data_IF_145283136311
#
_entry.id   IF_145283136311
#
_cell.length_a   1.000
_cell.length_b   1.000
_cell.length_c   1.000
_cell.angle_alpha   90.00
_cell.angle_beta   90.00
_cell.angle_gamma   90.00
#
_symmetry.space_group_name_H-M   'P 1'
#
loop_
_entity.id
_entity.type
_entity.pdbx_description
1 polymer ?
#
# COMPACT_ATOMS: atom_id res chain seq x y z
N UNK A 1 -38.82 -48.62 30.60
CA UNK A 1 -39.89 -46.83 29.94
C UNK A 1 -40.27 -46.23 30.99
N UNK A 2 -38.92 -45.00 30.39
CA UNK A 2 -38.62 -43.81 31.95
C UNK A 2 -39.28 -42.78 30.87
N UNK A 3 -40.72 -42.50 31.41
CA UNK A 3 -41.59 -40.91 30.43
C UNK A 3 -40.78 -39.78 31.17
N UNK A 4 -39.72 -39.28 30.51
CA UNK A 4 -38.96 -37.83 30.55
C UNK A 4 -40.53 -37.04 29.90
N UNK A 5 -41.45 -36.74 30.92
CA UNK A 5 -42.73 -35.42 30.87
C UNK A 5 -41.57 -33.67 30.50
N UNK A 6 -41.34 -33.13 29.42
CA UNK A 6 -40.70 -31.94 29.18
C UNK A 6 -41.61 -31.34 29.66
N UNK A 7 -40.80 -30.29 30.06
CA UNK A 7 -41.61 -29.14 31.05
C UNK A 7 -41.70 -27.93 29.43
N UNK A 8 -43.35 -27.69 29.09
CA UNK A 8 -43.45 -27.06 28.26
C UNK A 8 -42.82 -25.15 28.40
N UNK A 9 -42.13 -25.15 29.64
CA UNK A 9 -41.61 -23.74 29.69
C UNK A 9 -40.41 -24.19 29.32
N UNK A 10 -39.50 -25.12 29.80
CA UNK A 10 -38.32 -25.20 29.62
C UNK A 10 -37.89 -25.17 27.73
N UNK A 11 -38.55 -25.55 27.35
CA UNK A 11 -38.86 -25.70 25.81
C UNK A 11 -39.06 -24.61 25.08
N UNK A 12 -39.68 -23.36 25.67
CA UNK A 12 -40.01 -22.31 25.39
C UNK A 12 -38.66 -21.24 25.58
N UNK A 13 -38.36 -21.30 26.65
CA UNK A 13 -37.29 -20.60 27.19
C UNK A 13 -35.89 -21.04 26.09
N UNK A 14 -35.64 -22.13 25.94
CA UNK A 14 -34.76 -22.44 24.89
C UNK A 14 -34.77 -22.45 23.74
N UNK A 15 -36.52 -22.40 22.87
CA UNK A 15 -36.66 -22.01 21.70
C UNK A 15 -36.20 -20.47 22.11
N UNK A 16 -36.56 -19.35 22.56
CA UNK A 16 -36.33 -18.22 22.70
C UNK A 16 -35.17 -17.66 23.00
N UNK A 17 -33.89 -18.59 23.61
CA UNK A 17 -32.61 -18.41 23.70
C UNK A 17 -31.68 -19.02 22.60
N UNK A 18 -32.29 -19.66 21.70
CA UNK A 18 -31.63 -20.16 20.61
C UNK A 18 -32.43 -18.92 19.44
N UNK A 19 -33.69 -18.58 19.47
CA UNK A 19 -34.05 -17.31 18.43
C UNK A 19 -33.54 -16.27 18.96
N UNK A 20 -32.95 -15.88 19.73
CA UNK A 20 -31.91 -14.58 19.82
C UNK A 20 -30.88 -14.77 19.44
N UNK A 21 -30.37 -16.21 19.88
CA UNK A 21 -28.43 -16.13 19.19
C UNK A 21 -28.78 -16.08 17.74
N UNK A 22 -30.05 -16.59 17.52
CA UNK A 22 -29.78 -16.39 15.74
C UNK A 22 -30.08 -15.06 15.20
N UNK A 23 -30.75 -14.39 15.84
CA UNK A 23 -30.95 -12.79 15.69
C UNK A 23 -29.97 -11.85 16.07
N UNK A 24 -29.17 -12.11 16.80
CA UNK A 24 -27.60 -11.58 17.40
C UNK A 24 -26.49 -11.97 16.14
N UNK A 25 -27.24 -13.17 15.52
CA UNK A 25 -25.30 -13.86 14.90
C UNK A 25 -25.57 -13.24 13.37
N UNK A 26 -26.79 -13.08 13.21
CA UNK A 26 -27.18 -12.60 11.73
C UNK A 26 -27.49 -10.82 11.74
N UNK A 27 -26.94 -10.29 12.54
CA UNK A 27 -26.72 -8.41 13.15
C UNK A 27 -24.95 -8.32 12.61
N UNK A 28 -24.06 -8.94 13.27
CA UNK A 28 -22.89 -9.12 13.01
C UNK A 28 -22.13 -9.43 12.02
N UNK A 29 -22.95 -9.82 11.13
CA UNK A 29 -22.25 -9.65 9.33
C UNK A 29 -22.64 -8.44 8.81
N UNK A 30 -22.37 -7.47 9.33
CA UNK A 30 -22.22 -6.03 8.62
C UNK A 30 -21.47 -6.48 6.82
N UNK A 31 -22.57 -6.33 6.20
CA UNK A 31 -21.41 -6.48 4.62
C UNK A 31 -20.43 -5.52 4.72
N UNK A 32 -18.93 -5.77 4.28
CA UNK A 32 -17.92 -4.70 4.35
C UNK A 32 -18.40 -3.95 3.00
N UNK A 33 -18.60 -2.71 3.16
CA UNK A 33 -18.94 -1.72 2.15
C UNK A 33 -17.70 -1.54 0.97
N UNK A 34 -17.99 -1.93 -0.18
CA UNK A 34 -17.28 -1.53 -1.27
C UNK A 34 -16.41 -0.33 -1.21
N UNK A 35 -15.16 -0.15 -1.24
CA UNK A 35 -14.38 0.80 -1.59
C UNK A 35 -13.90 1.07 -2.58
N UNK A 36 -13.71 2.21 -3.60
CA UNK A 36 -13.46 2.16 -4.81
C UNK A 36 -12.02 2.02 -4.80
N UNK A 37 -11.12 2.64 -4.33
CA UNK A 37 -9.78 2.64 -4.33
C UNK A 37 -9.12 1.40 -4.13
N UNK A 38 -9.39 0.83 -3.21
CA UNK A 38 -9.05 -0.87 -2.68
C UNK A 38 -9.62 -1.92 -3.60
N UNK A 39 -10.92 -1.86 -3.74
CA UNK A 39 -11.61 -2.95 -4.95
C UNK A 39 -12.32 -3.16 -6.25
N UNK A 40 -12.76 -1.39 -6.05
CA UNK A 40 -13.21 -1.44 -7.68
C UNK A 40 -12.30 -0.71 -8.59
N UNK A 41 -11.68 -0.29 -8.48
CA UNK A 41 -10.52 0.96 -8.94
C UNK A 41 -9.52 -0.02 -9.73
N UNK A 42 -9.26 -1.02 -8.96
CA UNK A 42 -7.76 -1.90 -9.49
C UNK A 42 -8.89 -3.15 -10.23
N UNK A 43 -10.19 -3.27 -10.06
CA UNK A 43 -10.54 -4.66 -11.15
C UNK A 43 -10.85 -3.56 -12.43
N UNK A 44 -11.20 -2.44 -12.24
CA UNK A 44 -11.59 -1.51 -13.73
C UNK A 44 -9.94 -1.36 -14.44
N UNK A 45 -9.15 -1.41 -13.70
CA UNK A 45 -8.05 -0.98 -14.35
C UNK A 45 -7.18 -2.46 -15.31
N UNK A 46 -7.76 -3.98 -14.53
CA UNK A 46 -7.46 -4.92 -14.66
C UNK A 46 -8.31 -5.37 -16.06
N UNK A 47 -9.61 -5.19 -15.60
CA UNK A 47 -10.49 -5.64 -17.34
C UNK A 47 -11.31 -4.69 -17.70
N UNK A 48 -11.11 -3.55 -17.77
CA UNK A 48 -11.84 -2.90 -18.25
C UNK A 48 -11.41 -1.37 -19.12
N UNK A 49 -10.48 -0.91 -18.55
CA UNK A 49 -9.29 0.36 -19.17
C UNK A 49 -8.56 0.13 -20.40
N UNK A 50 -8.32 -1.05 -20.83
CA UNK A 50 -7.65 -1.52 -21.80
C UNK A 50 -8.52 -1.01 -23.09
N UNK A 51 -10.06 -1.02 -22.94
CA UNK A 51 -10.98 -0.73 -24.21
C UNK A 51 -11.98 0.45 -23.76
N UNK A 52 -11.71 0.85 -22.50
CA UNK A 52 -12.90 1.60 -21.96
C UNK A 52 -11.65 3.05 -21.26
N UNK A 53 -10.80 2.69 -21.61
CA UNK A 53 -9.67 3.91 -21.13
C UNK A 53 -9.40 5.62 -21.97
N UNK A 54 -8.70 6.17 -21.29
CA UNK A 54 -8.30 7.59 -22.16
C UNK A 54 -8.49 7.90 -23.54
N UNK A 55 -7.73 7.20 -24.44
CA UNK A 55 -7.60 7.60 -25.61
C UNK A 55 -8.27 6.08 -26.51
N UNK A 56 -8.62 4.97 -25.52
CA UNK A 56 -9.57 3.98 -26.46
C UNK A 56 -10.75 3.97 -25.73
N UNK A 57 -11.51 4.19 -26.14
CA UNK A 57 -13.01 4.42 -25.86
C UNK A 57 -14.50 3.94 -26.33
N UNK A 58 -14.01 2.31 -26.96
CA UNK A 58 -14.95 1.95 -27.69
C UNK A 58 -16.38 1.45 -26.96
N UNK A 59 -17.31 1.92 -28.09
CA UNK A 59 -18.89 2.07 -27.98
C UNK A 59 -18.79 3.69 -27.31
N UNK A 60 -18.13 4.61 -27.50
CA UNK A 60 -17.67 5.82 -27.10
C UNK A 60 -18.42 5.90 -25.76
N UNK A 61 -17.40 4.70 -25.03
CA UNK A 61 -17.80 4.79 -23.42
C UNK A 61 -15.84 4.67 -22.97
N UNK A 62 -16.04 5.32 -21.22
CA UNK A 62 -14.95 5.59 -20.95
C UNK A 62 -15.43 5.37 -19.22
N UNK A 63 -14.17 4.33 -18.56
CA UNK A 63 -14.19 4.71 -17.49
C UNK A 63 -13.08 5.20 -16.49
N UNK A 64 -12.55 6.01 -17.19
CA UNK A 64 -11.26 6.55 -16.80
C UNK A 64 -11.38 8.08 -15.68
N UNK A 65 -12.60 8.49 -15.99
CA UNK A 65 -13.05 9.83 -15.09
C UNK A 65 -14.43 9.28 -14.93
N UNK A 66 -14.49 9.67 -13.24
CA UNK A 66 -16.12 9.54 -13.11
C UNK A 66 -17.16 9.65 -13.93
N UNK A 67 -17.23 11.24 -14.64
CA UNK A 67 -18.12 12.33 -15.11
C UNK A 67 -18.61 11.42 -16.58
N UNK A 68 -17.19 10.12 -17.46
CA UNK A 68 -17.25 9.84 -17.92
C UNK A 68 -17.93 8.76 -17.86
N UNK A 69 -18.09 7.51 -17.14
CA UNK A 69 -18.16 6.73 -16.27
C UNK A 69 -19.71 6.67 -16.27
N UNK A 70 -20.47 7.89 -15.93
CA UNK A 70 -21.51 8.24 -15.54
C UNK A 70 -22.34 8.60 -16.70
N UNK A 71 -21.67 8.74 -17.75
CA UNK A 71 -22.54 8.90 -18.84
C UNK A 71 -23.00 8.10 -19.95
N UNK A 72 -24.05 8.81 -20.91
CA UNK A 72 -24.15 7.58 -21.51
C UNK A 72 -23.23 7.32 -23.01
N UNK A 73 -23.25 5.76 -23.35
CA UNK A 73 -22.75 5.29 -24.19
C UNK A 73 -23.19 5.09 -25.59
N UNK A 74 -22.52 4.52 -26.43
CA UNK A 74 -23.39 4.88 -27.88
C UNK A 74 -25.05 4.11 -27.92
N UNK A 75 -24.71 3.36 -27.18
CA UNK A 75 -26.28 2.69 -27.38
C UNK A 75 -27.55 3.16 -26.42
N UNK A 76 -26.89 5.12 -26.09
CA UNK A 76 -27.87 5.88 -25.92
C UNK A 76 -28.41 5.61 -24.20
N UNK A 77 -27.85 5.05 -23.50
CA UNK A 77 -27.77 4.18 -22.33
C UNK A 77 -26.87 4.70 -21.01
N UNK A 78 -27.35 4.38 -19.75
CA UNK A 78 -26.27 5.16 -19.12
C UNK A 78 -25.33 3.33 -18.39
N UNK A 79 -24.36 3.74 -18.76
CA UNK A 79 -23.71 2.41 -18.28
C UNK A 79 -23.67 1.93 -16.70
N UNK A 80 -23.63 3.26 -15.52
CA UNK A 80 -23.68 3.41 -14.18
C UNK A 80 -24.63 3.88 -13.89
N UNK A 81 -25.94 3.79 -13.40
CA UNK A 81 -26.94 4.08 -12.38
C UNK A 81 -26.50 3.98 -10.95
N UNK A 82 -26.23 5.55 -10.05
CA UNK A 82 -25.88 5.34 -8.91
C UNK A 82 -26.95 4.90 -8.19
N UNK A 83 -26.90 3.62 -6.97
CA UNK A 83 -27.97 3.07 -6.23
C UNK A 83 -28.82 1.89 -6.90
N UNK A 84 -28.83 2.02 -8.78
CA UNK A 84 -29.62 1.21 -9.41
C UNK A 84 -28.40 0.03 -10.18
N UNK A 85 -27.85 -0.88 -9.75
CA UNK A 85 -27.64 -1.77 -10.74
C UNK A 85 -28.13 -3.03 -11.28
N UNK A 86 -29.26 -3.02 -11.17
CA UNK A 86 -30.37 -3.58 -12.20
C UNK A 86 -30.90 -3.01 -13.54
N UNK A 87 -30.86 -1.31 -13.52
CA UNK A 87 -30.58 -0.83 -14.79
C UNK A 87 -29.44 -0.34 -15.34
N UNK A 88 -28.41 -0.70 -14.52
CA UNK A 88 -27.24 -0.49 -14.69
C UNK A 88 -26.81 -0.75 -16.08
N UNK A 89 -26.55 -0.20 -17.50
CA UNK A 89 -25.93 -1.36 -18.48
C UNK A 89 -24.81 -2.20 -18.26
N UNK A 90 -23.77 -1.36 -17.73
CA UNK A 90 -22.45 -1.95 -17.14
C UNK A 90 -23.15 -3.57 -16.68
N UNK A 91 -23.69 -3.58 -15.34
CA UNK A 91 -24.21 -4.93 -15.50
C UNK A 91 -24.97 -5.94 -15.96
N UNK A 92 -25.69 -5.84 -16.98
CA UNK A 92 -26.47 -6.13 -18.02
C UNK A 92 -25.56 -6.85 -19.06
N UNK A 93 -24.60 -5.82 -19.68
CA UNK A 93 -23.50 -6.69 -20.21
C UNK A 93 -22.65 -7.04 -19.76
N UNK A 94 -22.43 -7.73 -18.09
CA UNK A 94 -20.81 -8.03 -17.71
C UNK A 94 -21.82 -9.94 -17.62
N UNK A 95 -23.64 -9.35 -17.45
CA UNK A 95 -24.18 -10.68 -17.32
C UNK A 95 -24.85 -11.26 -18.47
N UNK A 96 -24.58 -10.64 -19.87
CA UNK A 96 -25.31 -11.37 -20.73
C UNK A 96 -24.57 -12.80 -21.20
N UNK A 97 -25.54 -13.38 -22.09
CA UNK A 97 -25.35 -14.82 -22.23
C UNK A 97 -24.83 -14.27 -23.77
N UNK A 98 -25.48 -13.55 -24.14
CA UNK A 98 -24.53 -13.27 -25.95
C UNK A 98 -23.86 -13.07 -25.64
N UNK A 99 -22.38 -13.61 -26.48
CA UNK A 99 -21.00 -13.59 -27.00
C UNK A 99 -20.96 -11.86 -27.55
N UNK A 100 -22.12 -11.66 -28.34
CA UNK A 100 -21.51 -10.32 -29.11
C UNK A 100 -21.89 -9.12 -28.24
N UNK A 101 -22.61 -8.93 -26.86
CA UNK A 101 -22.79 -8.28 -26.00
C UNK A 101 -22.16 -7.97 -25.11
N UNK A 102 -21.85 -9.24 -24.62
CA UNK A 102 -21.18 -9.76 -23.24
C UNK A 102 -20.03 -9.26 -22.99
N UNK A 103 -19.58 -8.05 -22.26
CA UNK A 103 -18.31 -8.02 -21.40
C UNK A 103 -17.47 -8.81 -20.93
N UNK A 104 -16.30 -9.02 -20.57
CA UNK A 104 -15.33 -8.24 -21.93
C UNK A 104 -15.34 -8.78 -23.37
N UNK A 105 -15.46 -7.86 -24.58
CA UNK A 105 -15.96 -8.82 -25.47
C UNK A 105 -14.51 -9.64 -26.15
N UNK A 106 -14.74 -11.12 -26.69
CA UNK A 106 -13.97 -11.99 -26.70
C UNK A 106 -12.95 -11.92 -25.77
N UNK A 107 -13.22 -12.06 -24.08
CA UNK A 107 -12.58 -12.42 -23.55
C UNK A 107 -12.91 -12.88 -22.56
N UNK A 108 -12.00 -13.64 -21.26
CA UNK A 108 -12.65 -14.08 -19.95
C UNK A 108 -13.89 -13.44 -19.74
N UNK A 109 -14.91 -13.91 -19.24
CA UNK A 109 -15.73 -13.68 -18.14
C UNK A 109 -15.43 -13.08 -16.70
N UNK A 110 -15.99 -12.25 -16.26
CA UNK A 110 -15.72 -12.10 -14.78
C UNK A 110 -16.08 -13.05 -13.75
N UNK A 111 -15.31 -13.45 -12.60
CA UNK A 111 -16.28 -14.21 -11.68
C UNK A 111 -17.45 -13.37 -11.17
N UNK A 112 -18.32 -14.08 -11.01
CA UNK A 112 -19.42 -14.14 -9.81
C UNK A 112 -18.85 -13.20 -8.92
N UNK A 113 -18.02 -13.33 -7.85
CA UNK A 113 -17.40 -12.40 -6.56
C UNK A 113 -16.96 -11.15 -8.09
N UNK A 114 -16.57 -10.72 -8.75
CA UNK A 114 -16.40 -9.35 -9.71
C UNK A 114 -17.15 -8.82 -9.65
N UNK A 115 -18.66 -9.79 -10.32
CA UNK A 115 -19.71 -8.98 -10.88
C UNK A 115 -20.52 -8.26 -9.48
N UNK A 116 -20.61 -9.22 -8.30
CA UNK A 116 -21.23 -9.07 -7.10
C UNK A 116 -20.60 -7.86 -6.94
N UNK A 117 -19.37 -7.52 -6.88
CA UNK A 117 -18.83 -6.57 -6.07
C UNK A 117 -18.90 -5.39 -6.97
N UNK A 118 -18.99 -4.95 -8.09
CA UNK A 118 -19.56 -4.26 -8.60
C UNK A 118 -20.50 -3.86 -8.92
N UNK A 119 -21.42 -4.58 -8.95
CA UNK A 119 -22.97 -4.55 -8.33
C UNK A 119 -23.39 -3.85 -7.16
N UNK A 120 -23.07 -4.46 -5.96
CA UNK A 120 -22.83 -3.78 -4.81
C UNK A 120 -22.18 -2.59 -4.44
N UNK A 121 -20.94 -2.16 -5.18
CA UNK A 121 -21.09 -0.88 -5.43
C UNK A 121 -21.93 0.36 -5.89
N UNK A 122 -22.17 -0.45 -7.21
CA UNK A 122 -23.34 0.70 -7.64
C UNK A 122 -24.10 0.93 -7.17
N UNK A 123 -25.24 -0.27 -6.36
CA UNK A 123 -25.73 -0.36 -5.25
C UNK A 123 -25.55 0.67 -4.30
N UNK A 124 -24.59 0.85 -3.79
CA UNK A 124 -24.07 1.72 -2.24
C UNK A 124 -23.86 2.99 -3.31
N UNK A 125 -24.16 3.64 -4.32
CA UNK A 125 -24.32 4.64 -4.96
C UNK A 125 -23.26 5.01 -5.73
N UNK A 126 -21.97 4.15 -6.81
CA UNK A 126 -21.25 4.21 -7.13
C UNK A 126 -20.21 5.45 -7.22
N UNK A 127 -19.93 5.53 -5.50
CA UNK A 127 -19.44 6.68 -5.11
C UNK A 127 -17.62 6.15 -5.27
N UNK A 128 -17.30 7.74 -6.18
CA UNK A 128 -15.99 7.40 -6.73
C UNK A 128 -15.36 8.26 -5.27
N UNK A 129 -13.79 7.05 -5.45
CA UNK A 129 -12.72 7.82 -4.37
C UNK A 129 -12.06 8.99 -4.92
N UNK A 130 -11.15 9.50 -4.23
CA UNK A 130 -10.23 10.27 -4.08
C UNK A 130 -8.79 9.85 -4.40
N UNK A 131 -8.18 10.25 -5.22
CA UNK A 131 -6.76 9.60 -5.31
C UNK A 131 -5.95 9.31 -4.09
N UNK A 132 -5.57 8.11 -3.55
CA UNK A 132 -5.17 8.12 -2.32
C UNK A 132 -4.00 8.99 -2.02
N UNK A 133 -3.00 9.85 -2.41
CA UNK A 133 -2.06 10.97 -2.00
C UNK A 133 -2.86 12.11 -1.50
N UNK A 134 -4.26 12.11 -1.77
CA UNK A 134 -5.28 13.62 -1.18
C UNK A 134 -6.16 13.36 -0.02
N UNK A 135 -6.08 11.68 -0.08
CA UNK A 135 -7.29 11.45 1.61
C UNK A 135 -5.85 11.42 2.77
N UNK A 136 -6.20 12.12 3.71
CA UNK A 136 -5.32 12.13 5.03
C UNK A 136 -5.32 10.56 5.59
N UNK A 137 -4.18 9.83 5.84
CA UNK A 137 -4.26 8.76 6.63
C UNK A 137 -4.45 8.43 8.04
N UNK A 138 -5.88 8.04 7.70
CA UNK A 138 -6.57 7.23 9.36
C UNK A 138 -5.81 6.39 9.93
N UNK A 139 -6.01 6.56 11.06
CA UNK A 139 -5.52 5.40 12.33
C UNK A 139 -6.38 4.26 11.89
N UNK A 140 -5.49 3.08 11.62
CA UNK A 140 -6.15 1.30 11.45
C UNK A 140 -6.26 0.52 12.20
N UNK A 141 -7.16 0.15 12.60
CA UNK A 141 -7.61 -1.05 13.76
C UNK A 141 -6.52 -2.04 13.17
N UNK A 142 -5.63 -2.04 14.06
CA UNK A 142 -4.34 -3.13 14.26
C UNK A 142 -5.90 -4.95 14.46
N UNK A 143 -5.49 -5.90 13.37
CA UNK A 143 -6.24 -6.67 13.27
C UNK A 143 -5.60 -8.11 14.88
N UNK A 144 -6.65 -8.21 15.71
CA UNK A 144 -6.55 -9.31 16.93
C UNK A 144 -5.49 -8.49 17.84
N UNK A 145 -5.78 -7.35 17.52
CA UNK A 145 -4.80 -6.58 19.06
C UNK A 145 -5.65 -6.32 20.08
N UNK A 146 -6.19 -7.51 20.98
CA UNK A 146 -6.37 -7.40 22.18
C UNK A 146 -7.59 -6.19 23.12
N UNK A 147 -7.88 -5.21 22.36
CA UNK A 147 -8.78 -4.29 22.90
C UNK A 147 -10.11 -4.44 23.28
N UNK A 148 -10.70 -5.54 22.94
CA UNK A 148 -12.23 -5.64 23.04
C UNK A 148 -12.72 -6.58 24.68
N UNK A 149 -14.04 -6.16 25.06
CA UNK A 149 -14.55 -6.29 26.25
C UNK A 149 -14.45 -7.93 25.80
N UNK A 150 -14.90 -8.61 24.75
CA UNK A 150 -15.16 -10.27 24.14
C UNK A 150 -13.81 -10.83 24.09
N UNK A 151 -12.79 -10.01 24.17
CA UNK A 151 -11.80 -10.83 23.74
C UNK A 151 -10.84 -11.39 25.05
N UNK A 152 -11.51 -11.71 25.90
CA UNK A 152 -11.08 -12.66 27.57
C UNK A 152 -10.64 -13.51 26.75
N UNK A 153 -11.07 -14.74 25.64
CA UNK A 153 -10.59 -16.33 25.04
C UNK A 153 -9.77 -15.92 24.05
N UNK A 154 -9.29 -14.84 23.69
CA UNK A 154 -8.51 -14.91 22.15
C UNK A 154 -7.09 -15.12 22.56
N UNK A 155 -6.36 -15.91 22.24
CA UNK A 155 -5.18 -16.05 22.60
C UNK A 155 -4.19 -14.97 22.00
N UNK A 156 -3.37 -14.09 22.62
CA UNK A 156 -1.98 -14.05 21.82
C UNK A 156 -1.21 -14.21 20.63
N UNK A 157 -2.12 -14.05 19.46
CA UNK A 157 -0.16 -14.21 18.78
C UNK A 157 1.33 -14.37 19.06
N UNK A 158 1.95 -15.10 19.86
CA UNK A 158 2.85 -15.39 19.98
C UNK A 158 4.36 -14.83 19.43
N UNK A 159 4.38 -14.87 18.00
CA UNK A 159 4.14 -14.48 16.96
C UNK A 159 4.59 -12.83 16.81
N UNK A 160 3.82 -12.37 17.13
CA UNK A 160 3.85 -10.93 16.56
C UNK A 160 4.28 -10.21 17.75
N UNK A 161 5.19 -9.42 17.87
CA UNK A 161 6.39 -8.21 18.34
C UNK A 161 5.65 -7.09 18.29
N UNK A 162 5.35 -6.62 17.68
CA UNK A 162 4.45 -5.32 16.94
C UNK A 162 3.25 -5.46 16.32
N UNK A 163 2.46 -3.87 16.22
CA UNK A 163 1.52 -3.85 15.46
C UNK A 163 1.32 -4.62 13.97
N UNK A 164 2.61 -4.10 13.20
CA UNK A 164 3.25 -4.65 11.61
C UNK A 164 2.91 -6.20 11.56
N UNK A 165 3.18 -6.53 12.36
CA UNK A 165 3.02 -8.16 12.37
C UNK A 165 1.81 -8.60 12.82
N UNK A 166 0.87 -8.18 13.39
CA UNK A 166 -0.46 -8.30 13.76
C UNK A 166 -1.13 -8.16 12.15
N UNK A 167 -0.75 -7.42 11.20
CA UNK A 167 -1.17 -7.43 10.30
C UNK A 167 -1.03 -8.52 9.14
N UNK A 168 0.61 -8.85 9.12
CA UNK A 168 1.05 -10.20 8.96
C UNK A 168 0.68 -11.51 8.85
N UNK A 169 0.30 -11.53 10.08
CA UNK A 169 -0.30 -12.36 10.82
C UNK A 169 -1.64 -12.81 10.58
N UNK A 170 -2.38 -11.86 10.38
CA UNK A 170 -4.17 -12.12 9.83
C UNK A 170 -3.98 -12.35 8.47
N UNK A 171 -2.92 -12.07 7.27
CA UNK A 171 -2.67 -11.97 5.79
C UNK A 171 -2.32 -13.67 6.11
N UNK A 172 -1.47 -14.22 6.53
CA UNK A 172 -0.91 -15.39 6.60
C UNK A 172 -1.50 -16.24 6.98
N UNK A 173 -2.86 -16.57 8.01
CA UNK A 173 -3.96 -17.04 8.47
C UNK A 173 -4.93 -17.30 7.12
N UNK A 174 -5.48 -15.98 6.42
CA UNK A 174 -6.15 -16.00 5.25
C UNK A 174 -5.60 -16.68 4.02
N UNK A 175 -4.47 -16.83 4.14
CA UNK A 175 -3.90 -17.50 3.20
C UNK A 175 -2.83 -19.48 3.64
N UNK A 176 -3.37 -19.90 4.80
CA UNK A 176 -3.40 -20.71 5.47
C UNK A 176 -1.75 -21.10 5.51
N UNK A 177 -1.11 -19.93 5.60
CA UNK A 177 0.32 -20.14 5.83
C UNK A 177 0.73 -19.72 7.38
N UNK A 178 2.10 -20.29 7.54
CA UNK A 178 2.68 -20.17 8.82
C UNK A 178 3.71 -19.29 8.55
N UNK A 179 4.18 -17.92 9.87
CA UNK A 179 5.55 -17.77 9.47
C UNK A 179 7.09 -18.53 9.86
N UNK A 180 7.89 -18.11 8.85
CA UNK A 180 9.31 -19.14 8.92
C UNK A 180 10.05 -18.53 10.57
N UNK A 181 11.07 -19.63 10.83
CA UNK A 181 11.72 -19.64 11.82
C UNK A 181 12.71 -18.93 11.45
N UNK A 182 12.73 -17.92 12.06
CA UNK A 182 14.06 -17.41 12.74
C UNK A 182 15.68 -17.46 12.18
N UNK A 183 16.07 -16.92 11.73
CA UNK A 183 17.16 -17.13 11.04
C UNK A 183 18.39 -17.38 12.17
N UNK A 184 19.20 -17.70 11.90
CA UNK A 184 20.55 -18.29 12.96
C UNK A 184 21.15 -17.07 12.42
N UNK A 185 22.09 -16.69 14.20
CA UNK A 185 22.87 -15.72 13.98
C UNK A 185 23.91 -15.06 12.87
N UNK A 186 24.36 -16.05 12.34
CA UNK A 186 25.68 -15.64 11.41
C UNK A 186 24.80 -15.43 9.96
N UNK A 187 23.70 -15.98 9.76
CA UNK A 187 22.77 -15.41 8.67
C UNK A 187 22.01 -14.24 9.10
N UNK A 188 21.77 -14.19 10.30
CA UNK A 188 21.42 -12.79 10.45
C UNK A 188 22.13 -11.43 10.45
N UNK A 189 23.34 -11.71 11.06
CA UNK A 189 24.24 -11.21 11.10
C UNK A 189 24.88 -10.65 9.83
N UNK A 190 24.71 -11.83 8.50
CA UNK A 190 25.19 -10.90 7.17
C UNK A 190 24.19 -9.97 6.18
N UNK A 191 23.02 -11.02 6.97
CA UNK A 191 21.68 -9.76 6.04
C UNK A 191 21.33 -8.33 6.89
N UNK A 192 21.23 -8.46 8.07
CA UNK A 192 21.18 -6.80 8.42
C UNK A 192 22.67 -5.89 8.13
N UNK A 193 23.69 -6.46 7.94
CA UNK A 193 24.91 -5.63 7.80
C UNK A 193 24.71 -5.17 6.63
N UNK A 194 24.58 -5.99 5.43
CA UNK A 194 23.90 -5.46 4.04
C UNK A 194 23.06 -4.83 4.13
N UNK A 195 22.04 -4.82 4.17
CA UNK A 195 20.75 -4.51 4.29
C UNK A 195 20.43 -2.82 4.93
N UNK A 196 21.32 -2.59 5.46
CA UNK A 196 21.32 -1.75 6.49
C UNK A 196 22.72 -0.71 6.22
N UNK A 197 24.03 -1.27 5.96
CA UNK A 197 25.13 -0.78 5.24
C UNK A 197 25.60 -0.99 4.32
N UNK A 198 24.97 -1.79 3.30
CA UNK A 198 25.58 -2.24 1.67
C UNK A 198 27.07 -3.23 2.02
N UNK A 199 27.45 -3.35 3.39
CA UNK A 199 28.83 -4.18 3.59
C UNK A 199 28.28 -5.24 4.36
N UNK A 200 29.57 -6.52 4.21
CA UNK A 200 29.40 -7.54 4.75
C UNK A 200 30.32 -6.71 6.59
N UNK A 201 29.63 -7.70 7.01
CA UNK A 201 30.01 -7.41 9.16
C UNK A 201 31.39 -8.11 9.33
N UNK A 202 32.39 -7.11 9.74
CA UNK A 202 33.48 -7.42 10.16
C UNK A 202 33.74 -8.28 11.59
N UNK A 203 34.87 -9.25 11.48
CA UNK A 203 35.17 -10.13 12.11
C UNK A 203 35.26 -10.04 13.78
N UNK A 204 35.14 -8.55 14.17
CA UNK A 204 35.07 -7.89 15.56
C UNK A 204 33.70 -7.59 15.99
N UNK A 205 32.77 -7.08 14.85
CA UNK A 205 31.07 -7.35 15.36
C UNK A 205 30.52 -8.14 15.15
N UNK A 206 31.09 -9.69 14.69
CA UNK A 206 30.66 -11.40 14.45
C UNK A 206 31.30 -11.69 15.70
N UNK A 207 32.35 -11.37 16.42
CA UNK A 207 32.63 -11.98 17.62
C UNK A 207 31.59 -11.32 18.66
N UNK A 208 31.50 -10.14 18.63
CA UNK A 208 30.81 -9.36 19.47
C UNK A 208 29.05 -9.96 19.78
N UNK A 209 28.81 -9.92 18.57
CA UNK A 209 27.47 -10.62 18.55
C UNK A 209 27.58 -11.53 19.25
N UNK A 210 27.99 -12.63 17.89
CA UNK A 210 27.59 -14.22 18.86
C UNK A 210 28.26 -14.46 20.01
N UNK A 211 28.50 -13.31 20.58
CA UNK A 211 29.14 -13.80 22.13
C UNK A 211 28.18 -13.27 22.76
N UNK A 212 27.18 -12.56 22.40
CA UNK A 212 26.09 -11.26 23.03
C UNK A 212 25.17 -12.20 23.21
N UNK A 213 24.46 -12.79 24.75
CA UNK A 213 23.43 -13.65 25.27
C UNK A 213 22.56 -12.79 25.40
N UNK A 214 22.52 -11.40 25.25
CA UNK A 214 21.49 -11.11 26.07
C UNK A 214 19.83 -11.13 24.95
N UNK A 215 19.05 -10.64 25.65
CA UNK A 215 17.50 -10.73 24.71
C UNK A 215 17.44 -9.61 23.25
N UNK A 216 18.02 -8.59 23.71
CA UNK A 216 18.37 -7.56 22.61
C UNK A 216 19.19 -6.91 22.04
N UNK A 217 20.31 -8.37 22.00
CA UNK A 217 21.38 -8.22 21.56
C UNK A 217 20.93 -8.27 19.72
N UNK A 218 20.03 -8.68 19.45
CA UNK A 218 19.27 -8.03 17.69
C UNK A 218 19.50 -6.56 17.56
N UNK A 219 18.71 -6.27 18.53
CA UNK A 219 18.06 -4.72 18.58
C UNK A 219 19.74 -3.49 18.60
N UNK A 220 20.17 -4.09 19.74
CA UNK A 220 21.51 -3.30 19.84
C UNK A 220 22.74 -3.21 18.52
N UNK A 221 22.45 -4.81 17.68
CA UNK A 221 23.67 -4.37 16.44
C UNK A 221 22.35 -3.52 15.16
N UNK A 222 21.29 -3.38 15.17
CA UNK A 222 21.02 -2.65 14.35
C UNK A 222 20.82 -1.16 14.66
N UNK A 223 21.09 -0.79 16.31
CA UNK A 223 21.33 0.37 16.36
C UNK A 223 22.69 0.79 15.63
N UNK A 224 23.74 0.02 16.39
CA UNK A 224 25.05 -0.06 15.92
C UNK A 224 25.68 0.49 14.53
N UNK A 225 24.36 -0.40 13.49
CA UNK A 225 24.48 -0.21 12.27
C UNK A 225 24.32 0.73 11.62
N UNK A 226 22.90 1.65 12.26
CA UNK A 226 22.15 2.69 11.46
C UNK A 226 22.98 4.10 12.13
N UNK A 227 23.90 3.86 13.30
CA UNK A 227 25.09 5.15 13.91
C UNK A 227 25.87 5.05 12.80
N UNK A 228 26.36 3.71 11.83
CA UNK A 228 27.43 4.02 11.20
C UNK A 228 27.48 4.89 10.43
N UNK A 229 28.09 5.52 9.53
CA UNK A 229 28.77 6.15 8.38
C UNK A 229 28.07 5.75 7.42
N UNK A 230 28.39 4.61 7.07
CA UNK A 230 28.24 3.54 5.86
C UNK A 230 26.55 3.37 5.89
N UNK A 231 25.80 3.73 6.67
CA UNK A 231 24.26 3.73 6.66
C UNK A 231 23.98 4.99 5.60
N UNK A 232 24.10 5.96 5.83
CA UNK A 232 23.73 6.94 4.88
C UNK A 232 24.82 7.18 3.65
N UNK A 233 25.65 6.60 3.50
CA UNK A 233 26.61 6.26 2.21
C UNK A 233 25.65 5.08 1.30
N UNK A 234 25.14 3.74 2.11
CA UNK A 234 24.61 3.30 1.35
C UNK A 234 22.92 3.65 0.85
N UNK A 235 21.92 4.34 2.01
CA UNK A 235 20.86 5.21 1.28
C UNK A 235 20.75 6.30 0.45
N UNK A 236 22.35 7.01 0.64
CA UNK A 236 22.62 7.91 -0.31
C UNK A 236 22.76 6.97 -2.01
N UNK A 237 23.27 5.88 -2.04
CA UNK A 237 23.19 5.47 -3.43
C UNK A 237 22.35 5.07 -4.06
N UNK A 238 20.81 4.92 -3.72
CA UNK A 238 19.17 4.69 -3.98
C UNK A 238 18.94 5.78 -3.96
N UNK A 239 19.07 7.16 -3.13
CA UNK A 239 18.92 8.30 -2.91
C UNK A 239 19.04 8.76 -4.56
N UNK A 240 20.08 8.92 -5.02
CA UNK A 240 21.37 9.39 -6.08
C UNK A 240 20.45 8.94 -7.77
N UNK A 241 20.01 7.49 -7.00
CA UNK A 241 19.22 7.14 -8.80
C UNK A 241 18.09 7.41 -8.61
N UNK A 242 16.79 7.62 -7.91
CA UNK A 242 15.94 8.38 -7.86
C UNK A 242 15.74 10.13 -8.42
N UNK A 243 16.96 10.85 -7.61
CA UNK A 243 17.45 12.08 -7.91
C UNK A 243 18.19 12.41 -9.38
N UNK A 244 18.22 11.85 -10.17
CA UNK A 244 18.74 11.54 -11.42
C UNK A 244 20.18 12.42 -11.49
N UNK A 245 21.27 11.65 -10.49
CA UNK A 245 22.41 12.25 -9.89
C UNK A 245 23.07 11.70 -11.36
N UNK A 246 23.81 12.62 -11.76
CA UNK A 246 24.95 12.05 -12.42
C UNK A 246 26.48 12.59 -12.46
N UNK A 247 27.42 12.55 -12.46
CA UNK A 247 28.78 13.42 -12.89
C UNK A 247 28.57 13.89 -14.50
N UNK A 248 27.79 14.06 -15.05
CA UNK A 248 27.27 14.30 -16.52
C UNK A 248 26.13 14.92 -16.94
N UNK A 249 26.43 15.66 -17.72
CA UNK A 249 24.94 16.74 -18.41
C UNK A 249 23.66 15.85 -18.79
N UNK A 250 24.28 14.97 -19.41
CA UNK A 250 22.95 13.84 -20.05
C UNK A 250 22.43 14.20 -21.90
N UNK A 251 22.79 15.24 -22.20
CA UNK A 251 22.60 15.19 -23.60
C UNK A 251 23.77 15.24 -24.63
N UNK A 252 23.71 15.45 -26.04
CA UNK A 252 24.78 14.97 -27.15
C UNK A 252 25.80 15.48 -26.18
N UNK A 253 26.58 16.65 -26.18
CA UNK A 253 27.88 16.69 -25.60
C UNK A 253 28.11 15.94 -24.45
N UNK A 254 27.59 15.75 -23.11
CA UNK A 254 27.17 14.98 -22.29
C UNK A 254 28.49 15.33 -21.48
N UNK A 255 28.55 16.67 -21.29
CA UNK A 255 29.72 17.67 -20.72
C UNK A 255 29.75 17.23 -19.21
N UNK A 256 30.61 17.01 -18.44
CA UNK A 256 31.33 16.91 -16.97
C UNK A 256 30.12 18.38 -16.26
N UNK A 257 29.60 17.22 -14.93
CA UNK A 257 28.82 18.67 -13.81
C UNK A 257 29.76 18.47 -12.99
N UNK A 258 29.79 19.27 -11.97
CA UNK A 258 30.20 19.50 -10.42
C UNK A 258 28.82 19.94 -9.85
N UNK A 259 28.61 18.43 -9.28
CA UNK A 259 27.14 18.47 -8.28
C UNK A 259 27.43 17.61 -6.96
N UNK A 260 28.95 17.10 -7.04
CA UNK A 260 28.68 16.05 -5.63
C UNK A 260 29.04 16.68 -3.96
N UNK A 261 28.68 18.33 -4.16
CA UNK A 261 27.75 19.12 -2.88
C UNK A 261 26.67 18.18 -2.66
N UNK A 262 25.94 18.21 -3.50
CA UNK A 262 24.55 17.49 -3.42
C UNK A 262 24.57 16.15 -2.46
N UNK A 263 25.74 14.95 -3.37
CA UNK A 263 25.61 14.02 -2.66
C UNK A 263 26.30 13.72 -0.93
N UNK A 264 27.29 14.88 -0.82
CA UNK A 264 27.31 14.96 0.06
C UNK A 264 26.68 15.18 1.21
N UNK A 265 26.14 16.52 0.93
CA UNK A 265 24.94 16.57 1.75
C UNK A 265 23.89 15.45 1.73
N UNK A 266 23.57 14.89 0.99
CA UNK A 266 22.53 13.45 1.12
C UNK A 266 23.02 12.46 2.16
N UNK A 267 24.38 12.44 2.40
CA UNK A 267 25.24 11.45 3.25
C UNK A 267 24.75 11.65 4.61
N UNK A 268 25.17 12.98 4.74
CA UNK A 268 24.99 13.92 6.40
C UNK A 268 23.78 13.88 6.04
N UNK A 269 22.57 14.05 5.32
CA UNK A 269 21.14 13.86 5.87
C UNK A 269 20.62 12.76 6.07
N UNK A 270 20.81 11.69 5.81
CA UNK A 270 20.76 10.37 6.38
C UNK A 270 21.27 9.96 7.29
N UNK A 271 22.76 10.43 7.96
CA UNK A 271 23.36 10.01 8.86
C UNK A 271 22.79 10.72 10.02
N UNK A 272 22.37 12.24 9.75
CA UNK A 272 21.96 12.78 11.06
C UNK A 272 20.28 12.52 11.47
N UNK A 273 19.70 11.51 10.76
CA UNK A 273 18.77 10.89 10.48
C UNK A 273 17.41 12.03 10.68
N UNK A 274 17.74 13.51 9.24
CA UNK A 274 17.04 14.61 9.14
C UNK A 274 15.37 14.26 9.16
N UNK A 275 14.50 14.47 9.84
CA UNK A 275 13.22 14.84 9.76
C UNK A 275 12.96 15.12 8.11
N UNK A 276 11.91 13.50 7.61
CA UNK A 276 11.38 14.03 6.43
C UNK A 276 10.93 15.11 5.78
N UNK A 277 9.93 15.54 6.62
CA UNK A 277 9.75 17.01 5.86
C UNK A 277 10.33 18.02 5.90
N UNK A 278 11.15 17.35 6.53
CA UNK A 278 12.28 19.04 6.00
C UNK A 278 13.36 18.02 5.35
N UNK A 279 13.91 17.29 5.28
CA UNK A 279 14.78 16.68 4.18
C UNK A 279 14.04 16.98 2.47
N UNK A 280 12.59 17.08 2.66
CA UNK A 280 11.89 17.40 1.13
C UNK A 280 12.14 18.21 1.25
N UNK A 281 11.72 19.30 2.06
CA UNK A 281 11.20 20.92 1.85
C UNK A 281 12.24 21.22 1.66
N UNK A 282 14.00 20.75 2.26
CA UNK A 282 15.14 21.48 1.68
C UNK A 282 15.29 21.05 0.47
N UNK A 283 15.24 19.86 -0.50
CA UNK A 283 15.51 19.74 -1.52
C UNK A 283 14.65 20.37 -2.31
N UNK A 284 13.26 20.98 -2.19
CA UNK A 284 12.43 21.14 -3.02
C UNK A 284 12.65 22.83 -3.15
N UNK A 285 12.35 23.13 -2.01
CA UNK A 285 12.17 24.57 -1.96
C UNK A 285 13.20 25.41 -0.85
N UNK A 286 14.43 24.63 -0.79
CA UNK A 286 15.46 25.16 0.50
C UNK A 286 16.11 26.62 0.17
N UNK A 287 16.37 26.66 -0.97
CA UNK A 287 16.74 28.30 -1.14
C UNK A 287 15.51 29.09 -1.06
N UNK A 288 14.28 29.32 -1.30
CA UNK A 288 13.22 29.82 -0.90
C UNK A 288 12.93 30.16 0.55
N UNK A 289 13.76 29.60 1.54
CA UNK A 289 13.31 29.14 2.91
C UNK A 289 14.18 30.96 3.00
N UNK A 290 13.72 31.60 3.99
CA UNK A 290 13.73 33.01 5.22
C UNK A 290 15.34 32.81 5.42
N UNK A 291 16.06 33.37 5.24
CA UNK A 291 17.56 33.27 5.56
C UNK A 291 18.34 31.96 4.97
N UNK A 292 17.95 31.51 4.10
CA UNK A 292 18.64 30.21 3.89
C UNK A 292 20.34 29.42 3.86
N UNK A 293 20.52 28.75 4.41
CA UNK A 293 21.62 28.26 5.08
C UNK A 293 22.63 27.60 3.48
N UNK A 294 23.70 27.57 3.42
CA UNK A 294 24.27 26.96 2.61
C UNK A 294 23.87 25.26 2.30
N UNK A 295 23.72 24.77 3.41
CA UNK A 295 23.56 23.26 3.17
C UNK A 295 21.98 23.26 2.66
N UNK A 296 20.68 24.17 3.06
CA UNK A 296 19.49 24.23 2.29
C UNK A 296 19.49 24.56 0.62
N UNK A 297 20.35 25.90 0.51
CA UNK A 297 20.78 25.83 -0.88
C UNK A 297 21.32 25.01 -1.83
N UNK A 298 22.63 24.09 -0.82
CA UNK A 298 23.16 22.75 -1.68
C UNK A 298 22.27 21.85 -1.69
N UNK A 299 21.00 21.68 -0.79
CA UNK A 299 19.85 20.65 -0.66
C UNK A 299 18.74 21.01 -2.08
N UNK A 300 18.99 22.23 -2.30
CA UNK A 300 18.29 22.46 -3.55
C UNK A 300 18.18 22.58 -4.70
N UNK A 301 19.83 21.78 -5.18
CA UNK A 301 20.68 21.06 -6.13
C UNK A 301 19.79 20.10 -6.45
N UNK A 302 19.00 19.42 -5.98
CA UNK A 302 17.88 18.31 -6.44
C UNK A 302 17.44 18.54 -7.58
N UNK A 303 16.98 20.03 -7.87
CA UNK A 303 16.52 20.05 -8.79
C UNK A 303 17.26 20.47 -9.69
N UNK A 304 18.62 20.70 -9.64
CA UNK A 304 19.19 20.66 -10.68
C UNK A 304 19.95 19.42 -11.25
N UNK A 305 19.47 18.14 -11.23
CA UNK A 305 20.39 16.97 -11.31
C UNK A 305 19.46 16.71 -12.78
N UNK A 306 17.78 17.18 -13.04
CA UNK A 306 17.91 16.72 -14.55
C UNK A 306 18.88 17.10 -15.40
N UNK A 307 18.76 16.57 -17.21
CA UNK A 307 19.54 16.66 -17.91
C UNK A 307 19.59 18.23 -18.91
N UNK A 308 20.24 18.86 -18.45
CA UNK A 308 20.55 20.86 -19.31
C UNK A 308 21.35 20.17 -20.70
N UNK A 309 20.96 20.82 -21.08
CA UNK A 309 21.70 21.05 -22.17
C UNK A 309 22.58 22.95 -22.56
N UNK A 310 23.92 22.91 -22.93
CA UNK A 310 24.36 24.34 -22.83
C UNK A 310 24.75 24.46 -23.82
N UNK A 311 23.45 24.50 -25.63
CA UNK A 311 24.07 24.65 -26.45
C UNK A 311 24.48 26.64 -26.65
N UNK A 312 25.18 26.65 -27.33
CA UNK A 312 25.16 28.04 -27.25
C UNK A 312 24.06 29.25 -27.68
N UNK A 313 24.13 30.31 -26.24
CA UNK A 313 23.31 30.83 -25.63
C UNK A 313 22.76 31.14 -24.56
N UNK A 314 22.72 29.85 -23.41
CA UNK A 314 22.84 29.33 -22.27
C UNK A 314 23.27 30.41 -21.25
N UNK A 315 22.41 30.76 -20.59
CA UNK A 315 23.06 32.06 -19.53
C UNK A 315 22.71 31.40 -17.58
N UNK A 316 24.11 30.68 -17.26
CA UNK A 316 23.88 29.55 -16.22
C UNK A 316 23.82 29.81 -14.83
#
# INVERSE_FOLDING_TARGET
MMNLKLNKKLLLISAILIGGLFVTTSLITGNKKVDYNTDIKPLINRKCISCHGGVKKESKYSLLFHEEALAKGESGKYAIIPGDPDNSELIRRLTSKDPEERMPYQHKPLSSKEIDMLRQWIKEGAHWGNHWSYVAVEPVAVPNNNGGFLNFFSSKNKWAHNEIDYFIADKLKGLDLEPSPVADKATLLRRVSVDITGLPPTPEMAEKFFKDNNPDAYERLVDELLASPHYGEKWTAMWLDLARYADSKGYEKDGYRSIWRYRDWLIKAFNDDKPYDQFLTEQIAGDLLPNATDEQLIATAYNRNSMTNDEGGTDD
#
